data_IF_545889020149
#
_entry.id   IF_545889020149
#
_cell.length_a   1.000
_cell.length_b   1.000
_cell.length_c   1.000
_cell.angle_alpha   90.00
_cell.angle_beta   90.00
_cell.angle_gamma   90.00
#
_symmetry.space_group_name_H-M   'P 1'
#
loop_
_entity.id
_entity.type
_entity.pdbx_description
1 polymer ?
#
# COMPACT_ATOMS: atom_id res chain seq x y z
N UNK A 1 2.34 11.60 -23.03
CA UNK A 1 1.34 10.64 -22.79
C UNK A 1 2.64 9.26 -22.36
N UNK A 2 3.66 8.79 -23.13
CA UNK A 2 4.62 7.55 -22.76
C UNK A 2 5.02 8.62 -21.83
N UNK A 3 5.71 9.49 -21.57
CA UNK A 3 6.86 9.82 -20.83
C UNK A 3 6.19 10.10 -19.37
N UNK A 4 4.52 10.45 -19.10
CA UNK A 4 3.60 10.57 -18.00
C UNK A 4 2.94 9.00 -17.27
N UNK A 5 3.08 8.08 -18.22
CA UNK A 5 2.69 7.07 -18.15
C UNK A 5 3.88 6.15 -17.29
N UNK A 6 5.31 6.96 -17.95
CA UNK A 6 6.52 6.11 -17.36
C UNK A 6 6.53 6.50 -15.90
N UNK A 7 6.58 7.99 -16.05
CA UNK A 7 6.74 8.52 -14.52
C UNK A 7 5.63 7.85 -13.52
N UNK A 8 4.66 7.78 -14.15
CA UNK A 8 3.31 7.48 -13.03
C UNK A 8 3.96 5.43 -12.53
N UNK A 9 4.53 5.00 -13.37
CA UNK A 9 4.90 3.78 -13.15
C UNK A 9 5.79 3.72 -12.25
N UNK A 10 7.11 4.43 -12.37
CA UNK A 10 7.77 4.93 -11.71
C UNK A 10 7.77 5.16 -9.55
N UNK A 11 6.77 6.13 -10.37
CA UNK A 11 5.99 6.11 -8.42
C UNK A 11 5.39 5.55 -8.00
N UNK A 12 4.48 4.66 -8.35
CA UNK A 12 3.83 3.47 -8.13
C UNK A 12 4.78 2.66 -7.72
N UNK A 13 5.90 2.17 -8.15
CA UNK A 13 7.00 1.20 -7.72
C UNK A 13 7.59 1.26 -6.43
N UNK A 14 8.10 2.58 -6.69
CA UNK A 14 8.53 3.44 -5.66
C UNK A 14 7.58 3.16 -4.04
N UNK A 15 6.42 3.87 -4.40
CA UNK A 15 5.45 3.67 -2.94
C UNK A 15 5.08 2.10 -2.57
N UNK A 16 4.69 1.30 -3.46
CA UNK A 16 4.77 0.22 -3.34
C UNK A 16 6.06 -0.81 -2.89
N UNK A 17 7.51 -0.44 -2.91
CA UNK A 17 8.56 -0.55 -2.42
C UNK A 17 8.37 0.27 -0.67
N UNK A 18 8.26 1.18 -0.48
CA UNK A 18 7.75 1.68 0.86
C UNK A 18 6.75 0.71 1.75
N UNK A 19 5.85 0.88 1.07
CA UNK A 19 4.72 0.14 2.00
C UNK A 19 4.94 -1.54 1.93
N UNK A 20 5.54 -2.12 1.41
CA UNK A 20 5.99 -3.56 1.54
C UNK A 20 6.91 -3.64 2.64
N UNK A 21 8.31 -2.46 2.62
CA UNK A 21 9.46 -2.14 3.80
C UNK A 21 8.14 -2.02 4.93
N UNK A 22 7.39 -1.22 5.08
CA UNK A 22 6.42 -1.22 6.66
C UNK A 22 5.68 -2.59 7.04
N UNK A 23 5.31 -3.07 5.69
CA UNK A 23 4.79 -4.34 6.16
C UNK A 23 5.81 -5.59 6.59
N UNK A 24 7.19 -5.62 5.88
CA UNK A 24 8.26 -6.31 6.57
C UNK A 24 8.23 -6.07 7.89
N UNK A 25 8.52 -4.72 7.93
CA UNK A 25 8.53 -4.39 9.41
C UNK A 25 7.16 -4.34 10.91
N UNK A 26 5.93 -4.71 10.39
CA UNK A 26 5.13 -4.80 11.13
C UNK A 26 5.49 -6.60 12.03
N UNK A 27 6.31 -7.50 10.89
CA UNK A 27 6.37 -8.50 11.33
C UNK A 27 6.10 -9.68 10.37
N UNK A 28 5.66 -9.23 8.71
CA UNK A 28 5.53 -10.16 7.91
C UNK A 28 6.20 -10.43 7.02
N UNK A 29 6.44 -11.75 6.59
CA UNK A 29 7.47 -12.28 5.94
C UNK A 29 8.23 -11.54 4.98
N UNK A 30 9.13 -11.59 4.33
CA UNK A 30 9.74 -10.93 2.94
C UNK A 30 8.28 -11.06 1.94
N UNK A 31 8.03 -12.42 1.83
CA UNK A 31 7.27 -13.17 0.61
C UNK A 31 6.05 -12.92 0.60
N UNK A 32 5.18 -12.66 2.20
CA UNK A 32 4.07 -11.86 2.40
C UNK A 32 4.49 -10.41 1.53
N UNK A 33 5.40 -9.59 1.84
CA UNK A 33 5.58 -8.24 1.09
C UNK A 33 5.86 -8.34 -0.28
N UNK A 34 6.11 -9.19 -0.51
CA UNK A 34 6.72 -9.22 -2.44
C UNK A 34 5.71 -9.38 -3.25
N UNK A 35 4.57 -10.15 -2.15
CA UNK A 35 3.08 -10.30 -3.02
C UNK A 35 2.29 -9.30 -2.37
N UNK A 36 2.17 -8.33 -1.69
CA UNK A 36 1.59 -7.66 -1.38
C UNK A 36 1.70 -6.53 -2.26
N UNK A 37 3.38 -5.80 -2.69
CA UNK A 37 3.46 -5.33 -3.90
C UNK A 37 2.73 -5.66 -5.37
N UNK A 38 2.78 -6.70 -5.71
CA UNK A 38 2.22 -7.69 -6.88
C UNK A 38 0.95 -6.46 -6.90
N UNK A 39 -0.11 -6.30 -5.88
CA UNK A 39 -1.39 -5.61 -5.36
C UNK A 39 -1.37 -3.94 -5.55
N UNK A 40 -1.13 -3.22 -6.39
CA UNK A 40 -0.62 -1.57 -6.20
C UNK A 40 -2.11 -1.25 -6.02
N UNK A 41 -2.15 0.48 -5.57
CA UNK A 41 -3.25 0.65 -4.88
C UNK A 41 -3.77 0.28 -3.98
N UNK A 42 -3.37 0.11 -3.01
CA UNK A 42 -3.72 -1.17 -1.50
C UNK A 42 -5.03 -1.60 -1.59
N UNK A 43 -4.88 -2.80 -2.70
CA UNK A 43 -5.78 -4.15 -3.30
C UNK A 43 -4.99 -5.09 -1.49
N UNK A 44 -3.73 -4.73 -2.21
CA UNK A 44 -3.47 -5.95 -0.77
C UNK A 44 -3.19 -5.75 0.27
N UNK A 45 -3.47 -3.85 0.51
CA UNK A 45 -2.72 -3.53 1.94
C UNK A 45 -4.71 -4.37 2.85
N UNK A 46 -5.92 -3.87 1.76
CA UNK A 46 -7.27 -3.95 1.90
C UNK A 46 -7.60 -5.86 2.15
N UNK A 47 -6.92 -6.36 1.56
CA UNK A 47 -6.98 -8.01 1.68
C UNK A 47 -6.54 -8.21 3.22
N UNK A 48 -5.43 -7.82 3.45
CA UNK A 48 -4.48 -7.96 4.91
C UNK A 48 -5.31 -7.54 5.75
N UNK A 49 -6.16 -6.48 5.40
CA UNK A 49 -6.75 -5.64 6.63
C UNK A 49 -8.07 -6.67 6.91
N UNK A 50 -9.01 -7.44 5.51
CA UNK A 50 -9.92 -7.76 5.70
C UNK A 50 -9.78 -9.16 6.47
N UNK A 51 -8.65 -9.83 5.78
CA UNK A 51 -8.51 -11.22 5.89
C UNK A 51 -7.67 -11.88 7.30
N UNK A 52 -6.59 -10.91 7.48
CA UNK A 52 -5.43 -11.21 8.54
C UNK A 52 -6.31 -9.78 9.83
N UNK A 53 -6.14 -9.02 9.70
CA UNK A 53 -6.58 -8.25 11.38
C UNK A 53 -7.75 -8.59 11.92
N UNK A 54 -9.29 -8.14 11.09
CA UNK A 54 -9.94 -8.60 11.43
C UNK A 54 -10.29 -9.56 12.09
N UNK A 55 -10.16 -10.67 11.46
CA UNK A 55 -9.90 -12.17 11.76
C UNK A 55 -9.31 -12.07 13.48
N UNK A 56 -7.95 -11.82 13.46
CA UNK A 56 -7.16 -11.73 14.48
C UNK A 56 -7.44 -11.13 15.71
N UNK A 57 -7.74 -9.90 15.37
CA UNK A 57 -8.33 -8.59 16.38
C UNK A 57 -9.58 -8.41 16.71
N UNK A 58 -10.07 -8.78 17.15
CA UNK A 58 -11.93 -8.63 17.59
C UNK A 58 -11.75 -7.05 18.30
N UNK A 59 -12.69 -6.39 17.39
CA UNK A 59 -13.09 -5.13 17.90
C UNK A 59 -11.51 -4.31 17.24
N UNK A 60 -10.40 -4.65 16.33
CA UNK A 60 -9.66 -4.09 15.92
C UNK A 60 -8.75 -3.62 17.30
N UNK A 61 -8.67 -4.40 18.15
CA UNK A 61 -7.70 -4.39 18.45
C UNK A 61 -6.17 -4.66 18.95
N UNK A 62 -6.12 -4.36 17.50
CA UNK A 62 -4.57 -4.50 17.31
C UNK A 62 -2.96 -3.33 17.78
N UNK A 63 -2.14 -4.02 17.98
CA UNK A 63 -1.00 -3.08 19.13
C UNK A 63 -0.85 -1.95 18.53
N UNK A 64 -0.80 -0.56 18.94
CA UNK A 64 -0.35 0.67 18.65
C UNK A 64 -0.16 1.06 17.57
N UNK A 65 1.55 0.07 17.90
CA UNK A 65 2.88 0.44 16.93
C UNK A 65 2.28 0.03 14.95
N UNK A 66 1.81 -1.07 15.40
CA UNK A 66 1.16 -1.73 14.25
C UNK A 66 -0.06 -1.11 13.27
N UNK A 67 -0.74 -0.54 14.83
CA UNK A 67 -1.87 0.41 13.73
C UNK A 67 -1.44 1.50 13.27
N UNK A 68 0.09 2.38 14.16
CA UNK A 68 0.52 3.39 13.40
C UNK A 68 0.76 2.96 12.27
N UNK A 69 1.64 1.76 11.79
CA UNK A 69 2.13 1.45 10.64
C UNK A 69 1.21 1.10 9.45
N UNK A 70 0.52 0.57 9.83
CA UNK A 70 -0.95 0.44 8.77
C UNK A 70 -1.73 1.37 8.19
N UNK A 71 -1.66 2.76 9.27
CA UNK A 71 -2.47 4.21 8.73
C UNK A 71 -1.32 4.80 7.67
N UNK A 72 0.26 4.45 7.86
CA UNK A 72 0.62 5.35 7.23
C UNK A 72 0.99 4.36 5.62
N UNK A 73 0.90 3.60 5.75
CA UNK A 73 0.31 2.12 4.26
C UNK A 73 -0.91 2.74 3.89
N UNK A 74 -1.95 2.90 4.44
CA UNK A 74 -2.82 3.82 3.70
C UNK A 74 -2.70 5.18 3.31
N UNK A 75 -2.11 6.03 4.01
CA UNK A 75 -1.76 7.19 3.61
C UNK A 75 -0.91 7.12 2.28
N UNK A 76 0.24 6.46 2.33
CA UNK A 76 1.00 5.60 1.03
C UNK A 76 0.15 5.79 -0.33
N UNK A 77 -0.89 4.61 -0.21
CA UNK A 77 -1.91 4.35 -0.86
C UNK A 77 -2.72 5.37 -1.39
N UNK A 78 -3.48 6.48 -0.45
CA UNK A 78 -3.71 7.53 -1.08
C UNK A 78 -3.21 8.28 -2.10
N UNK A 79 -1.67 8.41 -2.12
CA UNK A 79 -1.18 9.21 -2.79
C UNK A 79 -0.63 8.35 -4.07
N UNK A 80 -0.91 6.86 -4.33
CA UNK A 80 -0.77 6.67 -5.00
C UNK A 80 -1.73 6.36 -5.94
N UNK A 81 -3.23 6.64 -5.33
CA UNK A 81 -4.52 7.11 -6.37
C UNK A 81 -4.47 8.46 -6.32
N UNK A 82 -3.97 9.55 -5.53
CA UNK A 82 -3.87 10.77 -6.05
C UNK A 82 -2.71 11.07 -7.24
N UNK A 83 -2.13 10.12 -7.74
CA UNK A 83 -0.97 10.37 -8.85
C UNK A 83 -1.49 9.80 -10.21
N UNK A 84 -2.49 8.65 -9.57
CA UNK A 84 -2.65 8.01 -10.64
C UNK A 84 -4.34 9.15 -11.29
N UNK A 85 -4.41 10.19 -10.21
CA UNK A 85 -5.89 10.60 -11.12
C UNK A 85 -4.65 11.83 -11.70
N UNK A 86 -3.96 12.63 -11.09
CA UNK A 86 -3.36 13.98 -11.68
C UNK A 86 -2.60 13.26 -13.06
N UNK A 87 -2.23 12.30 -13.24
CA UNK A 87 -1.84 11.53 -14.49
C UNK A 87 -2.86 11.13 -15.61
N UNK A 88 -4.09 10.79 -15.16
CA UNK A 88 -4.77 10.49 -16.37
C UNK A 88 -5.90 11.74 -16.24
N UNK A 89 -6.10 12.14 -15.20
CA UNK A 89 -7.39 12.98 -15.66
C UNK A 89 -6.59 14.42 -15.52
N UNK A 90 -5.55 14.95 -15.59
CA UNK A 90 -5.38 16.75 -15.13
C UNK A 90 -4.24 16.65 -16.19
N UNK A 91 -3.39 15.88 -16.67
CA UNK A 91 -2.39 15.86 -17.91
C UNK A 91 -2.20 14.96 -18.91
N UNK A 92 -2.94 14.35 -19.01
CA UNK A 92 -3.67 13.34 -20.26
C UNK A 92 -4.95 14.52 -21.20
#
# INVERSE_FOLDING_TARGET
MTLNIIILIAVIVVLQLIIGHLLHDVGFSLLHSIILMLFPLGIGLFALQLWYYEHRYSKWAVPFNVKLRLKYMYILTFFEYVALYVCIVVIT
#
